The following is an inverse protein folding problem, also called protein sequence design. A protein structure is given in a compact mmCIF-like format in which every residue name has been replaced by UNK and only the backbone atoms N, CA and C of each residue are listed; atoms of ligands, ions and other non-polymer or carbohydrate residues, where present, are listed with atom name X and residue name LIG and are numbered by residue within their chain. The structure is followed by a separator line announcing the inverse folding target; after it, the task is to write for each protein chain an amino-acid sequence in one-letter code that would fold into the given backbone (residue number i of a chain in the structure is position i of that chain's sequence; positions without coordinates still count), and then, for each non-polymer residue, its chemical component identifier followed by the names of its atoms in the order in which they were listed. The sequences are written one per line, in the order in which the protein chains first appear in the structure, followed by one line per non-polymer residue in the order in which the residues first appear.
data_IF_251402648178
#
_entry.id   IF_251402648178
#
_cell.length_a   1.000
_cell.length_b   1.000
_cell.length_c   1.000
_cell.angle_alpha   90.00
_cell.angle_beta   90.00
_cell.angle_gamma   90.00
#
_symmetry.space_group_name_H-M   'P 1'
#
loop_
_entity.id
_entity.type
_entity.pdbx_description
1 polymer ?
#
# COMPACT_ATOMS: atom_id res chain seq x y z
N UNK A 1 -41.27 -10.68 0.57
CA UNK A 1 -40.17 -9.75 0.59
C UNK A 1 -39.89 -9.20 1.65
N UNK A 2 -38.65 -9.64 2.15
CA UNK A 2 -38.10 -8.81 3.80
C UNK A 2 -37.61 -7.33 3.58
N UNK A 3 -38.03 -6.08 3.96
CA UNK A 3 -37.30 -4.66 4.09
C UNK A 3 -36.24 -4.83 4.09
N UNK A 4 -35.40 -4.48 3.23
CA UNK A 4 -34.04 -3.58 3.23
C UNK A 4 -33.45 -2.69 4.23
N UNK A 5 -33.22 -3.34 5.58
CA UNK A 5 -32.33 -2.46 6.85
C UNK A 5 -32.09 -0.91 6.17
N UNK A 6 -32.09 -0.25 6.45
CA UNK A 6 -32.10 1.33 6.21
C UNK A 6 -30.82 1.74 6.42
N UNK A 7 -29.50 2.20 5.45
CA UNK A 7 -28.46 2.31 5.99
C UNK A 7 -28.21 3.46 7.02
N UNK A 8 -26.91 3.55 7.57
CA UNK A 8 -26.46 4.77 8.84
C UNK A 8 -27.04 5.77 8.42
N UNK A 9 -27.50 7.14 8.33
CA UNK A 9 -27.32 8.25 7.80
C UNK A 9 -25.71 8.82 7.79
N UNK A 10 -24.63 8.35 8.54
CA UNK A 10 -23.01 8.51 8.32
C UNK A 10 -22.35 7.57 6.99
N UNK A 11 -23.30 6.82 6.74
CA UNK A 11 -23.01 5.99 5.22
C UNK A 11 -23.61 6.99 4.32
N UNK A 12 -25.07 7.48 4.31
CA UNK A 12 -25.29 8.30 2.84
C UNK A 12 -24.52 9.13 3.04
N UNK A 13 -24.23 10.24 4.10
CA UNK A 13 -23.13 11.40 4.09
C UNK A 13 -22.12 10.98 3.28
N UNK A 14 -21.21 9.51 3.61
CA UNK A 14 -20.33 9.37 3.24
C UNK A 14 -20.34 9.21 1.48
N UNK A 15 -21.46 7.97 1.22
CA UNK A 15 -21.38 8.32 -0.28
C UNK A 15 -21.74 9.11 -0.79
N UNK A 16 -22.39 10.48 -0.30
CA UNK A 16 -22.97 11.76 -1.17
C UNK A 16 -21.05 12.20 -1.30
N UNK A 17 -20.51 12.51 -0.12
CA UNK A 17 -18.49 12.69 -0.06
C UNK A 17 -18.11 12.16 -1.28
N UNK A 18 -18.28 10.77 -1.49
CA UNK A 18 -17.59 9.87 -2.41
C UNK A 18 -18.06 10.51 -3.77
N UNK A 19 -19.05 10.45 -3.84
CA UNK A 19 -20.13 11.21 -5.37
C UNK A 19 -19.45 12.60 -5.59
N UNK A 20 -18.65 13.98 -5.06
CA UNK A 20 -18.57 14.50 -5.01
C UNK A 20 -16.96 14.78 -5.64
N UNK A 21 -16.30 13.76 -4.89
CA UNK A 21 -14.81 13.59 -5.13
C UNK A 21 -14.98 12.50 -6.48
N UNK A 22 -15.92 11.77 -7.16
CA UNK A 22 -15.35 11.38 -8.25
C UNK A 22 -15.94 12.53 -9.29
N UNK A 23 -16.84 13.16 -9.56
CA UNK A 23 -17.05 14.14 -10.40
C UNK A 23 -16.30 14.92 -10.45
N UNK A 24 -15.41 15.51 -9.11
CA UNK A 24 -14.43 16.52 -9.43
C UNK A 24 -13.08 15.98 -9.91
N UNK A 25 -12.58 14.49 -9.62
CA UNK A 25 -11.79 13.66 -10.54
C UNK A 25 -12.08 13.59 -11.73
N UNK A 26 -13.60 13.63 -12.10
CA UNK A 26 -13.82 13.67 -13.72
C UNK A 26 -13.30 14.92 -14.33
N UNK A 27 -13.99 16.02 -13.63
CA UNK A 27 -13.49 17.55 -14.07
C UNK A 27 -12.23 17.80 -14.52
N UNK A 28 -11.38 17.12 -13.33
CA UNK A 28 -9.84 17.05 -13.58
C UNK A 28 -8.94 16.83 -14.17
N UNK A 29 -10.03 15.41 -14.16
CA UNK A 29 -9.16 14.14 -15.63
C UNK A 29 -9.77 15.42 -17.24
N UNK A 30 -10.77 15.68 -17.29
CA UNK A 30 -10.95 15.87 -18.81
C UNK A 30 -10.27 17.56 -18.99
N UNK A 31 -10.14 18.35 -18.05
CA UNK A 31 -9.05 19.60 -18.19
C UNK A 31 -7.56 19.20 -17.95
N UNK A 32 -7.37 17.98 -17.97
CA UNK A 32 -6.23 16.99 -18.02
C UNK A 32 -4.98 18.35 -17.27
N UNK A 33 -5.84 18.95 -15.80
CA UNK A 33 -5.18 19.20 -14.88
C UNK A 33 -3.72 18.55 -13.97
N UNK A 34 -2.32 18.63 -13.83
CA UNK A 34 -1.61 17.93 -13.40
C UNK A 34 -0.63 19.30 -12.36
N UNK A 35 -1.70 19.33 -11.53
CA UNK A 35 -1.27 20.82 -10.66
C UNK A 35 -1.60 19.96 -8.89
N UNK A 36 -0.97 20.80 -7.85
CA UNK A 36 -0.61 20.66 -6.39
C UNK A 36 -2.60 20.25 -6.57
N UNK A 37 -3.28 21.14 -7.01
CA UNK A 37 -4.61 20.71 -6.49
C UNK A 37 -5.35 19.73 -6.66
N UNK A 38 -4.57 19.40 -8.35
CA UNK A 38 -5.33 17.51 -8.81
C UNK A 38 -4.44 16.90 -7.62
N UNK A 39 -3.55 17.31 -7.14
CA UNK A 39 -2.74 15.83 -6.15
C UNK A 39 -3.81 15.97 -5.00
N UNK A 40 -4.32 17.11 -4.29
CA UNK A 40 -4.81 17.45 -2.90
C UNK A 40 -5.89 16.69 -3.17
N UNK A 41 -6.76 16.80 -4.93
CA UNK A 41 -7.90 16.18 -4.44
C UNK A 41 -8.37 15.08 -4.59
N UNK A 42 -7.57 14.42 -5.62
CA UNK A 42 -6.92 12.86 -5.51
C UNK A 42 -6.54 11.84 -4.26
N UNK A 43 -5.49 12.72 -3.25
CA UNK A 43 -5.37 12.31 -1.78
C UNK A 43 -6.34 12.38 -1.08
N UNK A 44 -7.14 13.29 -0.94
CA UNK A 44 -8.86 13.35 -0.09
C UNK A 44 -9.57 12.20 -0.52
N UNK A 45 -9.75 12.14 -1.60
CA UNK A 45 -10.40 11.03 -2.60
C UNK A 45 -10.20 10.04 -2.29
N UNK A 46 -8.94 9.36 -1.76
CA UNK A 46 -8.22 8.25 -1.48
C UNK A 46 -8.49 8.13 -0.22
N UNK A 47 -8.23 9.09 0.54
CA UNK A 47 -8.88 8.91 1.76
C UNK A 47 -10.07 8.79 1.86
N UNK A 48 -11.06 9.67 1.68
CA UNK A 48 -12.15 9.44 1.61
C UNK A 48 -12.88 7.52 1.61
N UNK A 49 -12.48 7.20 0.35
CA UNK A 49 -12.58 6.56 -0.03
C UNK A 49 -12.32 5.00 0.37
N UNK A 50 -11.14 5.23 1.63
CA UNK A 50 -10.41 4.09 2.32
C UNK A 50 -11.01 4.28 3.76
N UNK A 51 -12.11 6.10 4.17
CA UNK A 51 -12.58 5.48 5.21
C UNK A 51 -13.93 4.73 4.91
N UNK A 52 -14.30 4.58 3.97
CA UNK A 52 -15.66 4.48 3.53
C UNK A 52 -15.65 2.78 3.33
N UNK A 53 -14.53 2.36 2.91
CA UNK A 53 -14.46 1.22 2.71
C UNK A 53 -14.49 0.68 1.12
N UNK A 54 -14.88 1.86 0.70
CA UNK A 54 -14.77 1.53 -1.17
C UNK A 54 -13.50 1.22 -2.04
N UNK A 55 -13.44 0.13 -2.12
CA UNK A 55 -11.82 -0.13 -2.66
C UNK A 55 -11.88 -0.20 -4.13
N UNK A 56 -12.92 -0.05 -5.02
CA UNK A 56 -12.90 0.33 -6.00
C UNK A 56 -12.76 1.42 -6.70
N UNK A 57 -13.37 2.54 -5.84
CA UNK A 57 -12.95 3.55 -5.94
C UNK A 57 -11.49 4.01 -5.40
N UNK A 58 -11.13 3.73 -4.38
CA UNK A 58 -9.69 3.77 -3.49
C UNK A 58 -8.88 3.27 -4.54
N UNK A 59 -8.51 2.61 -5.63
CA UNK A 59 -7.85 1.63 -6.26
C UNK A 59 -7.80 2.32 -7.33
N UNK A 60 -8.88 2.95 -8.05
CA UNK A 60 -8.74 3.58 -9.50
C UNK A 60 -8.11 5.43 -9.00
N UNK A 61 -8.34 5.79 -7.21
CA UNK A 61 -7.51 7.31 -7.31
C UNK A 61 -6.39 7.07 -6.83
N UNK A 62 -6.26 5.60 -6.47
CA UNK A 62 -5.09 5.86 -5.91
C UNK A 62 -3.75 5.44 -7.52
N UNK A 63 -4.28 4.65 -8.22
CA UNK A 63 -3.68 3.87 -9.27
C UNK A 63 -3.23 5.29 -9.89
N UNK A 64 -4.12 6.46 -10.25
CA UNK A 64 -4.06 7.77 -11.17
C UNK A 64 -3.04 8.47 -10.32
N UNK A 65 -3.50 8.50 -8.99
CA UNK A 65 -2.33 9.72 -7.74
C UNK A 65 -1.23 9.61 -8.04
N UNK A 66 -0.70 7.76 -8.31
CA UNK A 66 0.67 7.42 -7.93
C UNK A 66 1.46 7.36 -9.46
N UNK A 67 0.95 6.89 -9.85
CA UNK A 67 1.03 7.16 -11.38
C UNK A 67 1.25 8.25 -12.74
N UNK A 68 0.15 9.00 -12.23
CA UNK A 68 0.37 9.94 -13.07
C UNK A 68 0.60 11.40 -12.47
N UNK A 69 -0.39 11.44 -11.43
CA UNK A 69 0.11 12.79 -10.25
C UNK A 69 1.11 12.87 -10.20
N UNK A 70 1.78 12.04 -9.03
CA UNK A 70 2.80 12.40 -8.23
C UNK A 70 4.03 12.49 -9.59
N UNK A 71 4.41 11.69 -10.32
CA UNK A 71 5.49 11.71 -11.01
C UNK A 71 5.81 13.35 -11.44
N UNK A 72 4.61 13.65 -12.03
CA UNK A 72 4.18 14.76 -12.77
C UNK A 72 5.35 16.25 -11.72
N UNK A 73 3.95 16.28 -11.07
CA UNK A 73 3.93 17.46 -9.56
C UNK A 73 5.30 17.36 -8.81
N UNK A 74 5.91 16.04 -8.41
CA UNK A 74 6.84 16.13 -7.40
C UNK A 74 8.32 15.86 -8.49
N UNK A 75 8.63 15.56 -9.48
CA UNK A 75 9.98 15.45 -10.55
C UNK A 75 10.06 17.14 -10.71
N UNK A 76 9.09 18.53 -10.66
CA UNK A 76 9.34 19.97 -11.14
C UNK A 76 9.77 20.44 -9.92
N UNK A 77 9.92 20.02 -8.78
CA UNK A 77 10.52 20.46 -8.02
C UNK A 77 12.01 20.43 -7.70
N UNK A 78 12.61 21.51 -8.28
CA UNK A 78 13.99 21.50 -7.91
C UNK A 78 14.77 21.43 -6.14
N UNK A 79 15.04 21.05 -5.72
CA UNK A 79 15.63 21.12 -4.32
C UNK A 79 16.07 22.12 -4.27
N UNK A 80 15.87 23.16 -3.03
CA UNK A 80 15.56 24.58 -2.89
C UNK A 80 17.32 24.57 -3.15
N UNK A 81 17.68 25.35 -3.64
CA UNK A 81 18.98 25.73 -3.95
C UNK A 81 19.43 26.39 -2.75
N UNK A 82 20.44 25.49 -1.84
CA UNK A 82 20.77 25.85 -0.97
C UNK A 82 21.71 26.56 -1.10
N UNK A 83 21.97 27.78 -0.92
CA UNK A 83 23.34 29.03 -0.86
C UNK A 83 24.46 28.44 -0.93
N UNK A 84 25.57 28.94 -1.45
CA UNK A 84 26.67 28.45 -1.87
C UNK A 84 27.36 28.14 -0.55
N UNK A 85 27.81 27.24 -0.05
CA UNK A 85 28.23 26.76 1.16
C UNK A 85 29.70 26.42 0.51
N UNK A 86 30.56 27.75 0.68
CA UNK A 86 31.90 27.13 0.28
C UNK A 86 32.58 26.04 1.58
N UNK A 87 33.62 25.78 1.47
CA UNK A 87 34.09 24.57 1.88
C UNK A 87 33.58 23.41 1.43
N UNK A 88 34.88 22.72 0.40
CA UNK A 88 35.88 21.46 0.98
C UNK A 88 35.78 20.64 1.99
N UNK A 89 35.70 18.95 1.46
CA UNK A 89 36.11 17.71 1.91
C UNK A 89 34.37 17.30 2.81
N UNK A 90 33.68 16.68 1.40
CA UNK A 90 32.92 15.48 1.65
C UNK A 90 32.15 14.84 0.65
N UNK A 91 32.59 14.62 -0.68
CA UNK A 91 31.98 14.13 -1.82
C UNK A 91 30.99 12.83 -1.63
N UNK A 92 30.67 12.36 -0.76
CA UNK A 92 29.77 11.40 -0.36
C UNK A 92 28.74 11.13 0.21
N UNK A 93 27.99 12.25 0.60
CA UNK A 93 27.12 12.84 1.57
C UNK A 93 26.14 13.62 0.71
N UNK A 94 26.26 13.88 -0.33
CA UNK A 94 25.61 14.97 -1.27
C UNK A 94 23.98 13.72 -1.95
N UNK A 95 24.45 12.45 -2.55
CA UNK A 95 23.44 11.31 -2.97
C UNK A 95 22.47 11.21 -1.86
N UNK A 96 22.93 11.06 -0.29
CA UNK A 96 22.32 10.56 0.70
C UNK A 96 21.22 12.02 1.43
N UNK A 97 21.43 13.21 0.91
CA UNK A 97 20.42 14.60 0.97
C UNK A 97 19.40 14.26 0.34
N UNK A 98 19.05 13.57 -1.07
CA UNK A 98 18.15 14.31 -1.65
C UNK A 98 17.24 13.36 -1.58
N UNK A 99 17.34 11.89 -0.84
CA UNK A 99 16.42 11.06 -0.10
C UNK A 99 15.38 12.11 0.96
N UNK A 100 15.66 13.27 1.34
CA UNK A 100 15.20 14.04 2.15
C UNK A 100 13.89 14.98 1.66
N UNK A 101 13.72 14.43 0.65
CA UNK A 101 12.17 15.50 0.62
C UNK A 101 11.24 15.28 -0.58
N UNK A 102 11.01 13.50 -0.56
CA UNK A 102 9.39 13.03 -0.63
C UNK A 102 8.63 13.63 0.62
N UNK A 103 7.60 13.79 0.23
CA UNK A 103 6.49 14.75 1.22
C UNK A 103 6.02 13.10 2.31
N UNK A 104 5.88 12.72 2.97
CA UNK A 104 5.30 12.28 4.23
C UNK A 104 4.17 11.40 3.42
N UNK A 105 3.12 12.61 3.08
CA UNK A 105 2.02 12.20 2.51
C UNK A 105 2.70 11.61 0.93
N UNK A 106 2.83 11.49 0.81
CA UNK A 106 3.56 11.03 -1.24
C UNK A 106 3.76 9.52 -0.41
N UNK A 107 4.59 9.32 0.49
CA UNK A 107 5.16 8.63 1.05
C UNK A 107 4.17 7.35 1.79
N UNK A 108 2.95 7.75 2.26
CA UNK A 108 1.70 6.90 2.81
C UNK A 108 1.13 6.24 1.42
N UNK A 109 0.51 7.31 0.28
CA UNK A 109 -0.09 6.76 -0.73
C UNK A 109 0.77 5.85 -1.54
N UNK A 110 2.36 5.70 -1.41
CA UNK A 110 3.06 4.84 -2.38
C UNK A 110 3.10 3.67 -1.35
N UNK A 111 3.52 3.70 -0.43
CA UNK A 111 3.33 2.45 0.81
C UNK A 111 1.66 1.79 0.84
N UNK A 112 0.63 2.55 0.36
CA UNK A 112 -0.43 1.84 -0.07
C UNK A 112 -0.87 1.46 -1.14
N UNK A 113 -0.32 1.83 -2.92
CA UNK A 113 -0.76 1.33 -3.63
C UNK A 113 0.33 0.20 -3.74
N UNK A 114 1.79 0.06 -3.46
CA UNK A 114 2.54 -0.97 -3.32
C UNK A 114 1.96 -2.27 -2.72
N UNK A 115 1.48 -1.96 -1.59
CA UNK A 115 0.68 -3.09 -0.70
C UNK A 115 -0.14 -3.29 -1.40
N UNK A 116 -1.49 -2.80 -1.78
CA UNK A 116 -2.21 -3.33 -3.05
C UNK A 116 -2.11 -4.00 -4.02
N UNK A 117 -0.68 -3.76 -4.42
CA UNK A 117 0.01 -4.77 -5.71
C UNK A 117 0.61 -5.74 -5.43
N UNK A 118 1.41 -6.06 -4.26
CA UNK A 118 2.06 -6.84 -3.71
C UNK A 118 1.32 -7.96 -3.34
N UNK A 119 -0.26 -7.33 -2.34
CA UNK A 119 -0.97 -8.55 -1.93
C UNK A 119 -1.94 -9.16 -2.84
N UNK A 120 -2.09 -9.02 -4.04
CA UNK A 120 -2.51 -9.49 -5.10
C UNK A 120 -2.26 -10.94 -5.04
N UNK A 121 -3.06 -12.28 -4.97
CA UNK A 121 -2.37 -13.78 -5.32
C UNK A 121 -2.22 -13.80 -6.77
N UNK A 122 -1.02 -14.53 -6.75
CA UNK A 122 -0.51 -14.93 -8.31
C UNK A 122 -1.99 -15.30 -9.37
N UNK A 123 -1.92 -14.51 -10.41
CA UNK A 123 -2.89 -14.95 -11.21
C UNK A 123 -2.92 -16.19 -11.71
N UNK A 124 -1.26 -16.69 -11.87
CA UNK A 124 -0.93 -17.94 -12.39
C UNK A 124 -0.99 -18.78 -11.65
N UNK A 125 -1.59 -19.69 -11.96
CA UNK A 125 -1.74 -21.31 -11.34
C UNK A 125 -3.04 -22.20 -10.42
N UNK A 126 -4.30 -20.95 -10.05
CA UNK A 126 -5.43 -21.48 -9.54
C UNK A 126 -5.75 -22.86 -10.22
N UNK A 127 -6.03 -22.58 -11.59
CA UNK A 127 -6.27 -23.56 -12.65
C UNK A 127 -5.68 -24.82 -12.69
N UNK A 128 -4.48 -24.83 -12.07
CA UNK A 128 -3.44 -26.15 -12.62
C UNK A 128 -2.88 -26.59 -10.96
N UNK A 129 -3.00 -26.09 -9.88
CA UNK A 129 -3.03 -26.39 -8.58
C UNK A 129 -3.72 -27.19 -7.36
N UNK A 130 -5.11 -27.32 -8.51
CA UNK A 130 -5.89 -28.05 -7.40
C UNK A 130 -5.88 -29.84 -7.34
N UNK A 131 -4.49 -30.20 -7.50
CA UNK A 131 -4.06 -31.58 -6.94
C UNK A 131 -2.83 -31.48 -6.31
N UNK A 132 -2.44 -30.56 -5.84
CA UNK A 132 -0.76 -30.55 -5.06
C UNK A 132 -1.46 -29.41 -3.62
N UNK A 133 -1.73 -29.90 -2.96
CA UNK A 133 -2.36 -29.10 -1.59
C UNK A 133 -1.13 -28.72 -0.82
N UNK A 134 0.10 -28.44 -1.28
CA UNK A 134 1.20 -27.97 -0.18
C UNK A 134 0.95 -26.61 -0.33
N UNK A 135 0.96 -25.67 0.45
CA UNK A 135 1.21 -24.32 0.77
C UNK A 135 2.73 -23.78 0.32
N UNK A 136 3.52 -25.03 0.29
CA UNK A 136 4.69 -24.43 0.12
C UNK A 136 4.95 -23.59 -1.73
N UNK A 137 3.76 -24.45 -2.82
CA UNK A 137 3.94 -24.53 -3.91
C UNK A 137 3.90 -23.15 -4.59
N UNK A 138 2.46 -22.56 -3.79
CA UNK A 138 2.25 -21.50 -4.00
C UNK A 138 3.56 -19.74 -3.96
N UNK A 139 4.65 -20.58 -3.31
CA UNK A 139 5.66 -19.58 -2.48
C UNK A 139 6.80 -19.67 -3.90
N UNK A 140 6.54 -20.07 -4.71
CA UNK A 140 7.66 -20.17 -6.29
C UNK A 140 7.45 -19.32 -7.15
N UNK A 141 5.89 -18.94 -7.27
CA UNK A 141 5.63 -18.45 -8.24
C UNK A 141 4.81 -16.71 -8.00
N UNK A 142 5.29 -16.23 -7.13
CA UNK A 142 5.00 -15.22 -7.07
C UNK A 142 4.87 -14.30 -8.31
N UNK A 143 4.66 -13.58 -9.30
CA UNK A 143 4.78 -12.59 -10.55
C UNK A 143 5.75 -11.83 -10.00
N UNK A 144 7.31 -11.88 -9.79
CA UNK A 144 8.60 -11.69 -10.04
C UNK A 144 8.69 -10.37 -10.38
N UNK A 145 7.94 -10.43 -11.58
CA UNK A 145 8.92 -9.53 -12.51
C UNK A 145 7.80 -8.15 -12.34
N UNK A 146 6.82 -8.33 -13.17
CA UNK A 146 5.99 -7.20 -12.94
C UNK A 146 6.18 -5.93 -11.30
N UNK A 147 5.79 -6.67 -10.29
CA UNK A 147 5.86 -6.14 -9.10
C UNK A 147 7.41 -5.57 -8.71
N UNK A 148 8.70 -6.62 -8.91
CA UNK A 148 9.58 -6.12 -8.86
C UNK A 148 9.90 -4.80 -9.86
N UNK A 149 9.57 -4.89 -11.14
CA UNK A 149 9.84 -3.81 -11.88
C UNK A 149 8.59 -2.23 -11.20
N UNK A 150 8.06 -2.78 -10.87
CA UNK A 150 7.19 -1.39 -10.37
C UNK A 150 7.58 -1.04 -8.84
N UNK A 151 7.97 -2.04 -7.85
CA UNK A 151 9.08 -1.62 -6.78
C UNK A 151 10.28 -1.11 -6.92
N UNK A 152 10.90 -1.43 -7.99
CA UNK A 152 12.62 -1.01 -8.75
C UNK A 152 11.93 0.50 -9.30
N UNK A 153 11.21 0.54 -10.44
CA UNK A 153 10.67 1.78 -11.09
C UNK A 153 10.58 3.00 -9.80
N UNK A 154 9.50 2.62 -8.98
CA UNK A 154 9.38 3.65 -8.22
C UNK A 154 10.83 3.73 -7.28
N UNK A 155 11.86 2.42 -6.55
CA UNK A 155 12.88 2.86 -6.01
C UNK A 155 14.00 3.11 -7.25
N UNK A 156 13.90 3.58 -8.36
CA UNK A 156 14.81 4.22 -9.53
C UNK A 156 14.32 5.17 -9.80
N UNK A 157 12.70 5.68 -9.17
CA UNK A 157 12.98 7.22 -9.42
C UNK A 157 13.09 7.65 -7.73
N UNK A 158 13.28 6.78 -6.90
CA UNK A 158 14.27 7.30 -5.65
C UNK A 158 15.82 6.85 -6.30
N UNK A 159 16.54 7.22 -5.66
CA UNK A 159 18.17 6.64 -6.10
C UNK A 159 18.58 5.19 -4.69
N UNK A 160 17.84 4.61 -4.63
CA UNK A 160 18.04 3.27 -3.45
C UNK A 160 18.43 2.14 -4.28
N UNK A 161 19.10 2.20 -5.81
CA UNK A 161 19.37 1.10 -6.21
C UNK A 161 20.81 0.80 -6.26
N UNK A 162 21.71 -0.29 -6.13
CA UNK A 162 22.27 -0.93 -5.29
C UNK A 162 24.39 -0.62 -5.62
N UNK A 163 24.58 -0.14 -4.83
CA UNK A 163 25.53 -0.79 -4.41
C UNK A 163 26.24 -0.94 -2.91
N UNK A 164 26.36 -2.60 -3.04
CA UNK A 164 26.26 -3.32 -1.42
C UNK A 164 25.95 -3.28 -0.92
N UNK A 165 25.82 -4.37 0.09
CA UNK A 165 24.78 -5.26 1.03
C UNK A 165 24.87 -3.81 2.45
N UNK A 166 24.46 -2.75 2.24
CA UNK A 166 24.05 -1.61 2.68
C UNK A 166 22.95 -1.99 3.53
N UNK A 167 22.70 -2.07 5.05
CA UNK A 167 21.42 -1.98 5.80
C UNK A 167 19.96 -1.72 5.32
N UNK A 168 19.34 -2.52 4.76
CA UNK A 168 17.95 -1.78 4.40
C UNK A 168 17.60 -1.36 5.58
N UNK A 169 17.64 -1.77 6.48
CA UNK A 169 16.95 -1.38 7.73
C UNK A 169 17.28 -0.07 8.34
N UNK A 170 18.21 0.78 8.07
CA UNK A 170 19.04 1.61 8.22
C UNK A 170 18.43 2.69 7.20
N UNK A 171 18.61 2.28 6.17
CA UNK A 171 17.86 3.32 5.03
C UNK A 171 16.63 3.81 4.93
N UNK A 172 15.55 2.34 5.67
CA UNK A 172 14.47 2.23 6.27
C UNK A 172 13.70 3.65 7.16
N UNK A 173 14.93 3.52 7.90
CA UNK A 173 14.63 4.48 9.41
C UNK A 173 13.71 5.98 9.26
N UNK A 174 14.08 6.42 8.26
CA UNK A 174 13.15 7.86 7.78
C UNK A 174 12.19 7.42 7.11
N UNK A 175 11.35 6.91 6.31
CA UNK A 175 10.72 6.34 6.03
C UNK A 175 9.31 6.38 7.20
N UNK A 176 8.10 6.93 5.93
CA UNK A 176 7.17 7.19 6.25
C UNK A 176 6.22 5.50 7.10
N UNK A 177 5.68 4.81 8.16
CA UNK A 177 5.63 3.81 8.59
C UNK A 177 4.46 2.48 7.32
N UNK A 178 3.85 3.52 6.09
CA UNK A 178 3.41 3.08 5.11
C UNK A 178 3.97 2.25 4.25
N UNK A 179 5.30 3.26 3.79
CA UNK A 179 5.74 2.88 3.00
C UNK A 179 6.78 1.81 3.31
N UNK A 180 7.80 2.34 4.40
CA UNK A 180 8.61 1.19 5.30
C UNK A 180 7.66 -0.44 5.77
N UNK A 181 6.08 -0.30 5.97
CA UNK A 181 5.99 -1.68 5.69
C UNK A 181 5.78 -2.48 4.65
N UNK A 182 5.38 -1.09 3.45
CA UNK A 182 4.85 -1.81 2.00
C UNK A 182 6.29 -2.85 1.74
N UNK A 183 7.55 -1.67 1.85
CA UNK A 183 8.92 -2.67 1.64
C UNK A 183 9.43 -3.72 2.38
N UNK A 184 9.20 -3.61 3.46
CA UNK A 184 8.96 -4.91 4.52
C UNK A 184 8.27 -6.13 3.96
N UNK A 185 7.43 -5.72 3.78
CA UNK A 185 6.39 -6.93 3.23
C UNK A 185 7.16 -7.62 1.97
N UNK A 186 7.28 -6.31 1.11
CA UNK A 186 7.71 -6.86 -0.46
C UNK A 186 9.00 -7.70 -0.41
N UNK A 187 10.13 -7.33 0.36
CA UNK A 187 11.23 -7.88 1.17
C UNK A 187 11.11 -9.16 1.40
N UNK A 188 10.27 -9.75 2.28
CA UNK A 188 10.20 -10.91 2.45
C UNK A 188 9.22 -11.91 1.74
N UNK A 189 8.30 -11.19 1.04
CA UNK A 189 7.90 -12.37 -0.19
C UNK A 189 8.64 -12.44 -1.08
N UNK A 190 9.49 -11.34 -1.06
CA UNK A 190 11.05 -11.92 -2.07
C UNK A 190 11.89 -13.26 -1.76
N UNK A 191 12.16 -13.15 -0.60
CA UNK A 191 13.03 -14.08 0.46
C UNK A 191 12.58 -15.32 0.56
N UNK A 192 10.66 -15.54 0.21
CA UNK A 192 10.07 -16.68 1.14
C UNK A 192 9.86 -16.72 2.09
N UNK A 193 10.66 -15.68 2.72
CA UNK A 193 10.01 -15.85 4.21
C UNK A 193 8.84 -15.34 4.95
N UNK A 194 7.92 -16.72 4.71
CA UNK A 194 5.77 -16.61 5.28
C UNK A 194 6.06 -16.33 6.43
N UNK A 195 6.77 -16.83 7.39
CA UNK A 195 7.19 -16.19 8.62
C UNK A 195 7.21 -15.06 8.94
N UNK A 196 8.26 -14.12 8.56
CA UNK A 196 8.78 -12.91 8.60
C UNK A 196 7.63 -12.28 8.24
N UNK A 197 6.55 -12.27 7.24
CA UNK A 197 5.59 -11.62 6.46
C UNK A 197 4.53 -11.73 7.20
N UNK A 198 3.99 -13.13 8.00
CA UNK A 198 3.09 -13.17 8.69
C UNK A 198 3.11 -12.67 10.47
N UNK A 199 4.38 -12.29 10.98
CA UNK A 199 5.02 -11.29 12.21
C UNK A 199 4.40 -10.32 11.69
N UNK A 200 4.93 -9.84 11.01
CA UNK A 200 4.52 -8.57 10.12
C UNK A 200 3.22 -8.44 9.98
N UNK A 201 2.55 -9.03 9.97
CA UNK A 201 0.55 -8.86 9.67
C UNK A 201 0.09 -8.72 11.01
N UNK A 202 1.14 -9.64 12.00
CA UNK A 202 0.88 -10.15 13.46
C UNK A 202 0.42 -9.09 14.60
N UNK A 203 -0.30 -8.87 15.46
CA UNK A 203 -0.51 -8.20 16.60
C UNK A 203 0.95 -8.13 17.68
N UNK A 204 2.21 -9.44 17.29
CA UNK A 204 3.05 -9.23 17.59
C UNK A 204 3.98 -8.38 17.94
N UNK A 205 4.02 -7.40 16.28
CA UNK A 205 4.65 -5.96 16.40
C UNK A 205 4.43 -4.82 17.61
N UNK A 206 3.35 -5.16 18.10
CA UNK A 206 3.14 -4.10 19.53
C UNK A 206 4.17 -4.43 20.34
N UNK A 207 4.13 -5.95 20.60
CA UNK A 207 4.86 -6.44 22.12
C UNK A 207 6.41 -5.97 21.24
N UNK A 208 6.98 -6.10 19.91
CA UNK A 208 8.58 -5.56 19.58
C UNK A 208 8.65 -4.03 19.78
N UNK A 209 7.77 -3.29 19.97
CA UNK A 209 7.81 -1.61 20.19
C UNK A 209 8.03 -1.16 19.00
N UNK A 210 7.36 -2.04 17.61
CA UNK A 210 7.21 -1.32 16.42
C UNK A 210 6.17 -0.88 16.17
N UNK A 211 5.55 -0.07 15.77
CA UNK A 211 4.30 0.86 15.72
C UNK A 211 2.85 -0.35 14.61
N UNK A 212 2.17 -0.62 15.65
CA UNK A 212 0.94 -1.66 14.98
C UNK A 212 0.48 -1.03 13.84
N UNK A 213 0.22 -2.18 12.42
CA UNK A 213 -0.77 -2.01 11.59
C UNK A 213 -1.71 -1.45 11.68
N UNK A 214 -1.32 0.12 10.49
CA UNK A 214 -2.95 0.72 10.61
C UNK A 214 -3.81 0.04 9.93
N UNK A 215 -5.15 0.12 10.19
CA UNK A 215 -6.51 -0.46 9.51
C UNK A 215 -6.34 0.02 7.94
N UNK A 216 -5.68 0.96 7.74
CA UNK A 216 -5.78 0.98 6.22
C UNK A 216 -4.93 0.10 5.41
N UNK A 217 -3.91 -0.32 5.84
CA UNK A 217 -2.58 -1.03 5.51
C UNK A 217 -3.31 -2.61 5.84
N UNK A 218 -4.49 -2.97 6.80
CA UNK A 218 -5.28 -4.53 7.16
C UNK A 218 -5.72 -4.42 5.77
N UNK A 219 -6.70 -3.22 5.53
CA UNK A 219 -8.23 -3.73 4.83
C UNK A 219 -6.87 -3.56 3.48
N UNK A 220 -6.05 -2.91 2.64
CA UNK A 220 -5.35 -2.96 1.43
C UNK A 220 -4.82 -4.88 1.30
N UNK A 221 -3.98 -5.22 2.61
CA UNK A 221 -4.04 -6.30 2.26
C UNK A 221 -4.58 -7.46 2.10
N UNK A 222 -6.07 -7.12 2.99
CA UNK A 222 -7.32 -8.33 3.11
C UNK A 222 -7.81 -8.63 1.97
N UNK A 223 -7.86 -6.91 1.37
CA UNK A 223 -8.76 -7.16 -0.26
C UNK A 223 -8.09 -7.41 -1.28
N UNK A 224 -6.68 -7.06 -0.98
CA UNK A 224 -6.04 -7.82 -2.08
C UNK A 224 -5.34 -9.11 -2.34
N UNK A 225 -5.51 -9.80 -1.24
CA UNK A 225 -5.58 -11.34 -1.13
C UNK A 225 -6.75 -11.57 -1.61
N UNK A 226 -7.94 -11.49 -1.63
CA UNK A 226 -9.30 -11.84 -2.19
C UNK A 226 -9.89 -12.51 -0.78
N UNK A 227 -11.48 -12.73 -0.76
CA UNK A 227 -11.76 -13.40 0.62
C UNK A 227 -11.31 -15.01 0.85
N UNK A 228 -9.68 -15.21 0.01
CA UNK A 228 -9.25 -16.74 0.58
C UNK A 228 -8.89 -16.93 1.88
N UNK A 229 -8.90 -16.01 2.76
CA UNK A 229 -9.50 -15.92 4.33
C UNK A 229 -10.41 -15.99 4.78
N UNK A 230 -11.62 -15.59 4.00
CA UNK A 230 -13.02 -15.19 5.22
C UNK A 230 -13.28 -17.17 4.93
N UNK A 231 -12.60 -18.32 4.35
CA UNK A 231 -12.79 -19.51 4.51
C UNK A 231 -12.40 -20.04 5.58
N UNK A 232 -11.41 -19.34 5.60
CA UNK A 232 -10.54 -20.31 7.26
C UNK A 232 -10.74 -19.50 8.59
N UNK A 233 -11.74 -18.01 8.24
CA UNK A 233 -12.04 -18.07 9.64
C UNK A 233 -13.94 -18.63 10.14
N UNK A 234 -14.27 -18.58 8.93
CA UNK A 234 -15.59 -19.41 9.12
C UNK A 234 -15.42 -20.92 9.53
N UNK A 235 -14.07 -21.76 9.61
CA UNK A 235 -13.83 -23.54 9.85
C UNK A 235 -13.39 -22.87 11.33
N UNK A 236 -13.33 -21.90 11.84
CA UNK A 236 -12.23 -22.28 13.31
C UNK A 236 -13.65 -21.59 14.26
N UNK A 237 -14.58 -21.54 14.29
CA UNK A 237 -15.35 -20.91 15.53
C UNK A 237 -16.86 -21.83 15.14
N UNK A 238 -17.11 -22.93 15.11
CA UNK A 238 -18.45 -23.83 14.99
C UNK A 238 -17.77 -25.77 14.85
N UNK A 239 -17.65 -25.99 15.79
CA UNK A 239 -18.31 -26.35 17.02
C UNK A 239 -17.68 -27.19 18.33
N UNK A 240 -19.47 -26.43 18.95
CA UNK A 240 -19.63 -26.54 19.83
C UNK A 240 -20.75 -26.41 20.57
N UNK A 241 -21.63 -27.29 20.01
CA UNK A 241 -22.89 -27.64 20.58
C UNK A 241 -22.84 -28.52 21.87
N UNK A 242 -23.48 -28.03 22.55
CA UNK A 242 -24.46 -29.06 23.29
C UNK A 242 -24.98 -28.74 24.56
N UNK A 243 -26.54 -28.47 24.52
CA UNK A 243 -27.40 -29.54 25.47
C UNK A 243 -27.48 -28.35 26.56
N UNK A 244 -28.86 -27.60 26.99
CA UNK A 244 -29.81 -27.56 28.16
C UNK A 244 -30.84 -27.66 27.13
N UNK A 245 -31.86 -28.89 27.36
CA UNK A 245 -33.05 -28.91 27.86
C UNK A 245 -33.16 -28.23 29.27
N UNK A 246 -34.06 -28.32 29.68
CA UNK A 246 -35.02 -27.78 30.80
C UNK A 246 -35.99 -27.27 31.24
#
# INVERSE_FOLDING_TARGET
MRPIPSRSRQSEEMDTILESFRKLREGLFATEARDLFSVEVYEESVLSSLYAGNIPELTKALHHLVQELHPVVYTLSPPPSSSPRNNDDDNNDILFTSFGQIPARRQTFLGLYILHHIAKPARHNIATVALTEDPLFQAVNHPKTGTDELVASFLYLFPLHPQRSVDINNKLAGLEPDLKLALEYWTYLRQGNWIGRERLLGTDRALAGDLPITWAQRLMIRHSMGDSLGVLLVTGLGDGAEGWDG
#
